data_IF_010138021850
#
_entry.id   IF_010138021850
#
_cell.length_a   1.000
_cell.length_b   1.000
_cell.length_c   1.000
_cell.angle_alpha   90.00
_cell.angle_beta   90.00
_cell.angle_gamma   90.00
#
_symmetry.space_group_name_H-M   'P 1'
#
loop_
_entity.id
_entity.type
_entity.pdbx_description
1 polymer ?
#
# COMPACT_ATOMS: atom_id res chain seq x y z
N UNK A 1 -25.98 -33.23 -14.38
CA UNK A 1 -25.41 -33.49 -13.59
C UNK A 1 -24.38 -34.11 -15.12
N UNK A 2 -24.43 -34.35 -16.01
CA UNK A 2 -23.49 -34.33 -17.39
C UNK A 2 -23.28 -33.29 -17.74
N UNK A 3 -23.71 -31.94 -17.69
CA UNK A 3 -23.57 -30.69 -18.22
C UNK A 3 -22.42 -30.36 -18.21
N UNK A 4 -22.12 -29.95 -16.26
CA UNK A 4 -21.34 -29.76 -15.38
C UNK A 4 -20.14 -30.19 -15.11
N UNK A 5 -19.99 -31.07 -15.65
CA UNK A 5 -18.83 -32.45 -16.23
C UNK A 5 -17.71 -32.13 -17.21
N UNK A 6 -19.08 -32.22 -18.43
CA UNK A 6 -18.50 -31.54 -19.82
C UNK A 6 -18.24 -29.71 -19.22
N UNK A 7 -18.16 -29.24 -19.07
CA UNK A 7 -17.71 -28.08 -18.88
C UNK A 7 -16.62 -28.11 -17.69
N UNK A 8 -16.02 -28.55 -16.97
CA UNK A 8 -15.21 -28.71 -16.23
C UNK A 8 -13.83 -29.41 -17.26
N UNK A 9 -14.47 -30.71 -18.27
CA UNK A 9 -13.36 -31.03 -18.67
C UNK A 9 -12.88 -30.39 -20.00
N UNK A 10 -13.77 -29.00 -20.43
CA UNK A 10 -13.10 -28.22 -21.26
C UNK A 10 -12.01 -27.13 -21.14
N UNK A 11 -12.49 -27.19 -20.09
CA UNK A 11 -11.76 -25.76 -18.76
C UNK A 11 -10.22 -26.58 -18.63
N UNK A 12 -10.19 -27.80 -18.55
CA UNK A 12 -8.59 -28.74 -18.03
C UNK A 12 -7.98 -28.08 -19.85
N UNK A 13 -7.05 -26.92 -19.69
CA UNK A 13 -5.54 -26.95 -19.86
C UNK A 13 -5.44 -27.88 -21.06
N UNK A 14 -6.21 -27.43 -22.36
CA UNK A 14 -4.55 -27.27 -23.31
C UNK A 14 -4.52 -25.85 -23.86
N UNK A 15 -3.88 -25.06 -22.47
CA UNK A 15 -3.08 -24.22 -22.40
C UNK A 15 -1.70 -24.67 -22.88
N UNK A 16 -1.30 -24.15 -24.52
CA UNK A 16 0.08 -24.47 -24.46
C UNK A 16 0.91 -23.73 -23.53
N UNK A 17 2.37 -24.81 -23.59
CA UNK A 17 3.53 -23.79 -22.13
C UNK A 17 3.78 -23.10 -22.86
N UNK A 18 3.61 -22.51 -24.11
CA UNK A 18 3.59 -21.29 -24.49
C UNK A 18 3.05 -19.96 -23.78
N UNK A 19 1.91 -20.64 -23.99
CA UNK A 19 0.50 -19.56 -23.00
C UNK A 19 0.75 -19.10 -21.99
N UNK A 20 1.50 -20.35 -21.15
CA UNK A 20 1.54 -20.07 -19.51
C UNK A 20 2.74 -19.69 -19.06
N UNK A 21 3.88 -19.88 -20.45
CA UNK A 21 5.17 -18.71 -20.20
C UNK A 21 4.74 -17.33 -20.69
N UNK A 22 4.17 -17.22 -21.82
CA UNK A 22 3.70 -15.50 -22.25
C UNK A 22 2.71 -15.20 -20.99
N UNK A 23 2.02 -15.71 -20.04
CA UNK A 23 1.46 -14.66 -18.63
C UNK A 23 2.24 -14.41 -17.83
N UNK A 24 3.33 -15.83 -17.43
CA UNK A 24 4.04 -15.30 -16.70
C UNK A 24 5.21 -14.07 -16.90
N UNK A 25 5.58 -14.03 -18.24
CA UNK A 25 6.31 -13.24 -18.17
C UNK A 25 5.41 -11.59 -18.62
N UNK A 26 4.06 -11.55 -19.13
CA UNK A 26 3.48 -10.48 -18.63
C UNK A 26 3.40 -10.28 -17.36
N UNK A 27 2.88 -10.78 -16.40
CA UNK A 27 2.75 -10.76 -15.14
C UNK A 27 4.36 -9.94 -14.30
N UNK A 28 5.30 -10.64 -14.73
CA UNK A 28 6.87 -9.85 -14.71
C UNK A 28 6.49 -8.29 -15.11
N UNK A 29 6.68 -8.56 -16.13
CA UNK A 29 6.39 -6.70 -16.86
C UNK A 29 5.65 -5.67 -16.08
N UNK A 30 4.09 -6.25 -15.77
CA UNK A 30 3.41 -5.57 -15.06
C UNK A 30 3.89 -5.10 -13.48
N UNK A 31 4.43 -6.01 -12.61
CA UNK A 31 4.48 -5.89 -11.81
C UNK A 31 6.32 -5.27 -11.31
N UNK A 32 7.15 -5.22 -13.15
CA UNK A 32 8.65 -3.95 -12.85
C UNK A 32 8.02 -2.84 -13.33
N UNK A 33 6.88 -2.65 -14.37
CA UNK A 33 6.26 -1.32 -14.46
C UNK A 33 5.26 -0.55 -13.26
N UNK A 34 4.85 -1.24 -12.53
CA UNK A 34 4.25 -0.61 -11.18
C UNK A 34 5.31 -0.17 -9.88
N UNK A 35 6.40 -1.24 -9.99
CA UNK A 35 7.58 -1.01 -8.81
C UNK A 35 7.91 0.07 -8.26
N UNK A 36 8.16 1.17 -9.68
CA UNK A 36 8.70 2.22 -9.18
C UNK A 36 7.58 3.28 -8.62
N UNK A 37 6.47 3.01 -9.04
CA UNK A 37 5.11 3.81 -8.33
C UNK A 37 5.02 3.39 -6.71
N UNK A 38 4.63 2.11 -6.84
CA UNK A 38 4.82 1.70 -5.20
C UNK A 38 5.87 1.73 -4.59
N UNK A 39 6.90 1.99 -4.50
CA UNK A 39 8.10 2.36 -4.35
C UNK A 39 8.60 4.17 -4.16
N UNK A 40 8.28 4.77 -5.39
CA UNK A 40 7.87 6.25 -4.72
C UNK A 40 6.71 6.67 -3.60
N UNK A 41 5.76 5.73 -3.77
CA UNK A 41 4.54 6.45 -2.14
C UNK A 41 5.20 5.57 -0.96
N UNK A 42 5.87 4.56 -0.67
CA UNK A 42 6.57 4.09 0.09
C UNK A 42 7.57 5.27 0.77
N UNK A 43 8.63 5.39 -0.30
CA UNK A 43 9.26 6.61 0.11
C UNK A 43 8.89 7.92 0.85
N UNK A 44 8.09 7.95 -0.15
CA UNK A 44 7.16 9.41 0.47
C UNK A 44 6.65 9.37 2.33
N UNK A 45 5.71 8.15 2.24
CA UNK A 45 5.14 7.77 3.62
C UNK A 45 5.98 7.61 4.74
N UNK A 46 7.80 6.70 4.58
CA UNK A 46 8.40 6.90 5.06
C UNK A 46 9.30 8.22 5.62
N UNK A 47 9.14 9.10 4.70
CA UNK A 47 10.15 10.70 4.93
C UNK A 47 8.82 11.42 5.62
N UNK A 48 7.56 11.09 5.69
CA UNK A 48 6.36 11.54 6.51
C UNK A 48 6.35 11.18 7.96
N UNK A 49 6.72 10.00 7.49
CA UNK A 49 6.99 9.28 9.44
C UNK A 49 7.86 9.33 9.91
N UNK A 50 9.21 9.63 9.67
CA UNK A 50 10.58 10.30 10.40
C UNK A 50 10.37 11.21 10.58
N UNK A 51 9.80 12.27 9.51
CA UNK A 51 9.15 13.94 9.92
C UNK A 51 8.78 14.25 10.89
N UNK A 52 7.21 13.21 11.14
CA UNK A 52 6.33 13.71 12.25
C UNK A 52 6.94 12.92 13.66
N UNK A 53 7.77 11.96 13.75
CA UNK A 53 8.17 11.53 14.85
C UNK A 53 9.49 12.36 15.02
N UNK A 54 9.98 12.70 14.57
CA UNK A 54 11.31 13.40 14.43
C UNK A 54 10.58 15.05 14.91
N UNK A 55 9.40 15.76 14.43
CA UNK A 55 8.92 16.43 15.06
C UNK A 55 7.92 16.44 16.79
N UNK A 56 7.67 14.71 16.50
CA UNK A 56 7.55 14.52 18.03
C UNK A 56 8.56 14.62 19.29
N UNK A 57 9.34 14.35 19.18
CA UNK A 57 10.76 14.38 19.78
C UNK A 57 10.81 15.96 20.10
N UNK A 58 11.27 16.47 19.45
CA UNK A 58 11.85 17.95 19.28
C UNK A 58 10.96 19.18 19.77
N UNK A 59 9.13 18.31 19.98
CA UNK A 59 7.90 19.34 20.44
C UNK A 59 8.09 20.35 19.28
N UNK A 60 8.00 20.04 18.11
CA UNK A 60 8.14 21.39 17.35
C UNK A 60 6.63 21.83 17.32
N UNK A 61 6.63 23.14 16.61
CA UNK A 61 5.66 24.04 16.49
C UNK A 61 4.52 23.14 15.30
N UNK A 62 4.86 22.74 14.59
CA UNK A 62 4.67 22.16 13.30
C UNK A 62 4.25 20.70 13.44
N UNK A 63 4.06 20.37 14.34
CA UNK A 63 3.72 18.83 14.84
C UNK A 63 2.38 18.34 13.86
N UNK A 64 1.60 19.29 14.42
CA UNK A 64 -0.29 19.57 14.26
C UNK A 64 -0.16 18.73 12.28
N UNK A 65 0.43 19.55 11.72
CA UNK A 65 0.24 19.78 10.52
C UNK A 65 1.12 18.57 9.87
N UNK A 66 2.38 18.48 10.48
CA UNK A 66 2.86 16.70 9.93
C UNK A 66 2.17 15.60 10.23
N UNK A 67 1.77 15.97 11.54
CA UNK A 67 0.82 14.37 12.26
C UNK A 67 -0.63 14.19 11.09
N UNK A 68 -1.02 15.38 10.78
CA UNK A 68 -2.74 15.42 9.53
C UNK A 68 -1.81 14.76 8.19
N UNK A 69 -0.57 15.14 7.70
CA UNK A 69 -0.47 14.68 6.29
C UNK A 69 0.30 13.46 6.46
N UNK A 70 0.84 13.18 7.80
CA UNK A 70 1.12 11.51 8.14
C UNK A 70 0.14 10.46 7.80
N UNK A 71 -1.02 11.17 8.56
CA UNK A 71 -2.56 9.89 8.76
C UNK A 71 -3.18 9.97 7.81
N UNK A 72 -3.05 11.46 7.11
CA UNK A 72 -3.97 11.53 5.99
C UNK A 72 -3.33 10.69 4.60
N UNK A 73 -1.95 10.56 4.60
CA UNK A 73 -1.51 9.51 3.97
C UNK A 73 -1.49 8.15 3.71
N UNK A 74 -1.74 7.84 5.28
CA UNK A 74 -1.94 6.49 5.72
C UNK A 74 -3.68 5.84 5.46
N UNK A 75 -5.07 7.15 5.25
CA UNK A 75 -5.54 7.16 4.67
C UNK A 75 -6.93 7.21 5.79
N UNK A 76 -6.50 7.38 7.03
CA UNK A 76 -7.23 8.16 8.16
C UNK A 76 -7.98 9.77 7.14
N UNK A 77 -9.25 9.59 8.17
CA UNK A 77 -9.81 10.90 7.93
C UNK A 77 -9.38 12.01 8.87
N UNK A 78 -9.66 13.07 9.02
CA UNK A 78 -9.22 14.32 9.66
C UNK A 78 -9.62 13.92 10.87
N UNK A 79 -10.97 13.74 11.47
CA UNK A 79 -10.61 13.26 12.88
C UNK A 79 -10.27 11.80 13.60
N UNK A 80 -9.90 11.02 12.41
CA UNK A 80 -9.23 10.42 13.17
C UNK A 80 -7.18 10.35 13.06
N UNK A 81 -7.48 11.34 12.58
CA UNK A 81 -5.65 11.89 12.18
C UNK A 81 -5.61 12.14 13.37
N UNK A 82 -6.19 13.82 13.84
CA UNK A 82 -6.44 14.39 14.64
C UNK A 82 -6.49 13.59 15.98
N UNK A 83 -7.21 12.59 16.91
CA UNK A 83 -7.03 11.36 17.50
C UNK A 83 -5.91 10.43 17.73
N UNK A 84 -5.60 10.46 16.83
CA UNK A 84 -4.24 9.69 16.96
C UNK A 84 -3.29 10.57 17.31
N UNK A 85 -3.11 11.80 16.63
CA UNK A 85 -1.89 12.88 17.19
C UNK A 85 -1.78 13.55 18.48
N UNK A 86 -3.17 13.33 19.10
CA UNK A 86 -3.52 13.25 20.46
C UNK A 86 -3.31 12.43 21.14
N UNK A 87 -3.37 11.11 20.51
CA UNK A 87 -2.42 9.71 21.38
C UNK A 87 -1.40 10.08 21.62
N UNK A 88 -0.54 10.53 20.38
CA UNK A 88 0.99 9.94 20.42
C UNK A 88 1.43 10.90 21.09
N UNK A 89 1.03 12.08 21.08
CA UNK A 89 1.47 13.40 22.35
C UNK A 89 1.39 12.95 23.66
N UNK A 90 0.10 12.43 24.26
CA UNK A 90 -0.47 11.81 25.51
C UNK A 90 0.87 11.04 25.66
N UNK A 91 1.33 9.87 24.81
CA UNK A 91 1.83 8.76 25.06
C UNK A 91 3.81 9.21 25.20
N UNK A 92 4.44 10.31 24.15
CA UNK A 92 5.70 10.86 23.97
C UNK A 92 6.28 11.90 25.29
N UNK A 93 6.27 11.57 26.50
CA UNK A 93 6.53 12.33 27.46
C UNK A 93 7.97 12.03 27.76
#
# INVERSE_FOLDING_TARGET
MEIFLNISNNLRFTMSVKEIVFSMMAVMVIVFALFPFFRKREVKRNNLEVKYFDALRAKSENLTELGLEYYMNLGLDEEGAKRSIENDMAHTK
#
